data_IF_987078384087
#
_entry.id   IF_987078384087
#
_cell.length_a   1.000
_cell.length_b   1.000
_cell.length_c   1.000
_cell.angle_alpha   90.00
_cell.angle_beta   90.00
_cell.angle_gamma   90.00
#
_symmetry.space_group_name_H-M   'P 1'
#
loop_
_entity.id
_entity.type
_entity.pdbx_description
1 polymer ?
#
# COMPACT_ATOMS: atom_id res chain seq x y z
N UNK A 1 -65.56 5.81 21.01
CA UNK A 1 -64.33 6.52 22.27
C UNK A 1 -62.97 5.94 21.19
N UNK A 2 -62.83 5.68 19.96
CA UNK A 2 -61.73 4.86 19.71
C UNK A 2 -61.18 5.67 18.27
N UNK A 3 -60.99 6.61 18.47
CA UNK A 3 -60.32 7.82 17.21
C UNK A 3 -58.87 8.60 17.97
N UNK A 4 -58.58 8.39 19.56
CA UNK A 4 -57.81 9.20 20.25
C UNK A 4 -56.65 7.76 20.25
N UNK A 5 -57.08 6.50 20.50
CA UNK A 5 -55.59 5.83 20.78
C UNK A 5 -55.62 5.28 19.20
N UNK A 6 -55.93 5.70 18.10
CA UNK A 6 -55.02 5.37 16.91
C UNK A 6 -54.13 6.68 16.99
N UNK A 7 -54.10 7.43 16.98
CA UNK A 7 -53.56 8.93 16.80
C UNK A 7 -52.43 8.83 17.64
N UNK A 8 -52.38 8.59 19.02
CA UNK A 8 -51.15 8.18 19.30
C UNK A 8 -50.24 6.76 18.82
N UNK A 9 -50.76 6.30 18.75
CA UNK A 9 -50.06 4.67 18.08
C UNK A 9 -49.39 5.70 16.75
N UNK A 10 -49.76 6.55 15.76
CA UNK A 10 -49.25 6.77 14.97
C UNK A 10 -47.89 7.89 15.08
N UNK A 11 -48.14 8.53 15.90
CA UNK A 11 -47.52 10.07 16.69
C UNK A 11 -46.19 9.32 17.21
N UNK A 12 -46.73 7.81 18.02
CA UNK A 12 -45.41 7.11 18.65
C UNK A 12 -44.44 6.26 17.73
N UNK A 13 -45.18 5.84 16.34
CA UNK A 13 -44.65 5.17 15.80
C UNK A 13 -43.70 6.29 14.57
N UNK A 14 -44.02 7.51 14.26
CA UNK A 14 -43.62 8.57 13.69
C UNK A 14 -42.18 9.06 14.43
N UNK A 15 -42.48 9.44 15.25
CA UNK A 15 -41.33 9.92 16.48
C UNK A 15 -39.87 8.72 16.54
N UNK A 16 -41.08 7.32 16.73
CA UNK A 16 -39.69 6.09 16.55
C UNK A 16 -38.86 5.78 15.60
N UNK A 17 -39.42 6.47 14.18
CA UNK A 17 -38.93 6.05 12.93
C UNK A 17 -37.92 7.15 12.90
N UNK A 18 -38.52 8.73 13.42
CA UNK A 18 -37.12 9.68 13.22
C UNK A 18 -36.19 9.63 13.48
N UNK A 19 -36.67 9.00 15.49
CA UNK A 19 -35.27 8.65 16.45
C UNK A 19 -34.45 7.26 15.53
N UNK A 20 -34.87 6.48 14.99
CA UNK A 20 -33.99 5.75 14.62
C UNK A 20 -33.13 6.06 12.90
N UNK A 21 -33.95 6.52 12.19
CA UNK A 21 -33.14 7.57 11.49
C UNK A 21 -32.01 8.81 11.60
N UNK A 22 -32.08 9.32 12.48
CA UNK A 22 -31.11 10.23 13.38
C UNK A 22 -30.34 9.41 13.65
N UNK A 23 -30.55 7.90 14.50
CA UNK A 23 -29.39 7.13 14.75
C UNK A 23 -28.61 6.72 13.94
N UNK A 24 -28.74 6.01 12.77
CA UNK A 24 -28.88 5.81 11.53
C UNK A 24 -28.07 6.37 10.79
N UNK A 25 -28.02 7.94 10.53
CA UNK A 25 -27.30 8.72 10.22
C UNK A 25 -26.31 9.53 10.70
N UNK A 26 -26.52 9.61 12.22
CA UNK A 26 -25.43 9.39 13.43
C UNK A 26 -24.12 8.36 13.21
N UNK A 27 -24.70 7.20 13.26
CA UNK A 27 -23.63 5.93 12.97
C UNK A 27 -23.07 5.78 11.60
N UNK A 28 -23.80 6.74 10.29
CA UNK A 28 -23.58 6.50 9.19
C UNK A 28 -22.16 7.84 9.42
N UNK A 29 -22.25 9.06 9.80
CA UNK A 29 -21.45 9.80 9.79
C UNK A 29 -19.61 9.71 10.51
N UNK A 30 -20.41 8.35 12.36
CA UNK A 30 -19.29 8.47 12.63
C UNK A 30 -18.56 7.29 11.95
N UNK A 31 -18.98 6.40 11.12
CA UNK A 31 -18.82 4.98 10.33
C UNK A 31 -17.50 5.59 8.75
N UNK A 32 -18.18 6.66 8.23
CA UNK A 32 -17.93 7.42 7.14
C UNK A 32 -16.61 8.69 7.71
N UNK A 33 -16.81 8.80 8.78
CA UNK A 33 -15.73 9.70 9.42
C UNK A 33 -14.09 8.62 9.68
N UNK A 34 -14.56 7.52 10.23
CA UNK A 34 -13.59 6.17 10.35
C UNK A 34 -13.31 5.66 9.08
N UNK A 35 -14.19 5.67 7.95
CA UNK A 35 -14.07 4.94 6.44
C UNK A 35 -13.01 5.97 5.35
N UNK A 36 -11.88 6.61 5.93
CA UNK A 36 -10.78 6.95 5.23
C UNK A 36 -9.12 6.06 5.93
N UNK A 37 -8.88 4.99 5.93
CA UNK A 37 -7.39 4.81 5.89
C UNK A 37 -6.44 6.18 5.58
N UNK A 38 -6.09 7.07 6.31
CA UNK A 38 -5.77 8.35 5.90
C UNK A 38 -4.11 7.74 6.23
N UNK A 39 -3.01 7.60 5.61
CA UNK A 39 -1.27 7.39 6.14
C UNK A 39 -1.37 8.58 7.04
N UNK A 40 -0.62 8.25 8.07
CA UNK A 40 0.37 9.05 8.97
C UNK A 40 0.90 9.51 7.59
N UNK A 41 1.14 10.90 7.89
CA UNK A 41 1.88 11.78 6.64
C UNK A 41 3.08 12.26 7.34
N UNK A 42 4.31 11.74 7.30
CA UNK A 42 5.70 12.47 7.70
C UNK A 42 5.93 13.72 6.24
N UNK A 43 6.16 14.68 6.79
CA UNK A 43 6.95 15.68 6.03
C UNK A 43 7.98 16.14 6.39
N UNK A 44 9.07 15.64 5.79
CA UNK A 44 11.32 15.86 6.20
C UNK A 44 11.03 17.42 5.12
N UNK A 45 12.25 17.43 5.70
CA UNK A 45 13.62 18.86 5.15
C UNK A 45 13.21 18.81 4.17
N UNK A 46 13.96 17.60 3.18
CA UNK A 46 14.22 17.29 1.86
C UNK A 46 13.63 16.40 1.25
N UNK A 47 14.08 15.88 0.06
CA UNK A 47 13.29 14.82 -0.54
C UNK A 47 13.78 13.34 -0.07
N UNK A 48 13.37 12.34 0.12
CA UNK A 48 13.75 11.31 1.01
C UNK A 48 14.69 9.96 -0.40
N UNK A 49 15.60 9.48 -0.05
CA UNK A 49 16.40 8.78 -0.72
C UNK A 49 16.08 7.41 0.06
N UNK A 50 15.96 6.96 1.10
CA UNK A 50 16.46 6.16 1.83
C UNK A 50 15.44 6.10 3.37
N UNK A 51 14.47 4.67 3.26
CA UNK A 51 14.05 4.65 4.92
C UNK A 51 14.53 3.36 5.52
N UNK A 52 14.82 3.50 6.72
CA UNK A 52 15.04 2.14 7.18
C UNK A 52 14.51 2.22 8.66
N UNK A 53 13.47 0.64 9.10
CA UNK A 53 13.16 1.12 10.26
C UNK A 53 13.98 -0.09 11.25
N UNK A 54 14.39 0.72 12.33
CA UNK A 54 15.22 0.24 13.13
C UNK A 54 14.43 -0.37 14.46
N UNK A 55 15.50 -0.76 15.69
CA UNK A 55 14.76 -1.49 16.80
C UNK A 55 13.78 0.19 17.47
N UNK A 56 14.47 1.02 17.79
CA UNK A 56 14.05 1.63 18.58
C UNK A 56 13.48 3.29 17.56
N UNK A 57 13.99 3.38 16.24
CA UNK A 57 13.50 4.43 15.46
C UNK A 57 13.45 4.39 14.00
N UNK A 58 12.53 4.78 13.14
CA UNK A 58 12.56 4.96 12.07
C UNK A 58 13.37 6.29 11.46
N UNK A 59 14.32 5.89 10.74
CA UNK A 59 15.57 6.88 9.88
C UNK A 59 15.55 6.88 8.53
N UNK A 60 15.46 8.16 8.26
CA UNK A 60 14.92 9.03 6.96
C UNK A 60 16.39 9.39 6.14
N UNK A 61 16.76 8.92 5.53
CA UNK A 61 18.08 9.52 4.38
C UNK A 61 17.49 10.14 3.37
N UNK A 62 17.65 12.04 3.54
CA UNK A 62 17.64 12.80 2.53
C UNK A 62 18.35 12.97 1.55
N UNK A 63 17.93 13.51 0.07
CA UNK A 63 19.14 13.58 -0.91
C UNK A 63 19.93 14.82 -0.46
N UNK A 64 19.56 15.57 0.85
CA UNK A 64 20.83 16.65 0.74
C UNK A 64 21.62 16.43 1.72
N UNK A 65 21.94 14.90 1.91
CA UNK A 65 22.26 14.67 2.87
C UNK A 65 22.46 15.03 4.76
N UNK A 66 21.08 15.41 4.96
CA UNK A 66 20.66 15.02 6.32
C UNK A 66 19.64 13.73 6.21
N UNK A 67 19.98 13.40 7.74
CA UNK A 67 19.53 12.43 8.74
C UNK A 67 18.59 12.67 9.56
N UNK A 68 17.35 12.57 9.07
CA UNK A 68 15.93 12.05 10.19
C UNK A 68 15.27 11.42 10.44
N UNK A 69 15.03 11.50 11.94
CA UNK A 69 14.48 10.22 12.24
C UNK A 69 13.44 10.37 13.60
N UNK A 70 12.33 9.67 13.54
CA UNK A 70 11.46 9.51 14.29
C UNK A 70 11.41 8.40 15.39
N UNK A 71 11.16 8.88 16.60
CA UNK A 71 10.86 7.98 17.83
C UNK A 71 10.09 7.40 17.70
N UNK A 72 10.08 6.05 18.13
CA UNK A 72 9.25 4.77 18.31
C UNK A 72 7.65 4.98 18.65
N UNK A 73 8.28 5.78 19.86
CA UNK A 73 7.81 6.22 21.06
C UNK A 73 6.98 6.79 21.08
N UNK A 74 7.36 7.96 21.27
CA UNK A 74 6.81 9.94 21.38
C UNK A 74 6.22 9.56 19.70
N UNK A 75 6.67 9.65 18.60
CA UNK A 75 6.50 9.72 17.57
C UNK A 75 6.91 11.36 16.97
N UNK A 76 8.16 11.61 17.91
CA UNK A 76 8.77 13.13 17.34
C UNK A 76 9.85 13.07 16.08
N UNK A 77 9.47 14.14 15.29
CA UNK A 77 10.49 13.92 14.21
C UNK A 77 11.98 14.97 14.75
N UNK A 78 12.92 14.16 14.30
CA UNK A 78 14.19 15.14 14.67
C UNK A 78 15.09 14.89 14.08
N UNK A 79 16.11 16.07 13.73
CA UNK A 79 17.48 15.84 13.15
C UNK A 79 18.54 15.12 13.83
N UNK A 80 19.35 14.03 13.16
CA UNK A 80 20.33 12.87 13.88
C UNK A 80 21.48 14.36 13.14
N UNK A 81 22.04 13.80 12.02
CA UNK A 81 23.21 14.84 11.37
C UNK A 81 22.85 14.79 9.99
N UNK A 82 23.77 15.75 9.67
CA UNK A 82 24.09 16.46 8.39
C UNK A 82 25.40 15.66 7.69
N UNK A 83 25.24 15.27 6.57
CA UNK A 83 26.28 15.45 5.73
C UNK A 83 26.35 16.37 4.29
N UNK A 84 27.36 16.39 3.89
CA UNK A 84 27.14 16.92 2.52
C UNK A 84 27.29 16.39 1.39
N UNK A 85 27.15 15.30 1.41
CA UNK A 85 26.62 14.32 0.69
C UNK A 85 25.41 13.36 0.89
N UNK A 86 24.89 13.01 -0.55
CA UNK A 86 23.01 12.29 -0.59
C UNK A 86 23.33 10.88 0.15
N UNK A 87 22.34 11.02 1.17
CA UNK A 87 22.22 9.47 1.87
C UNK A 87 21.88 8.53 0.96
N UNK A 88 22.34 7.44 0.81
CA UNK A 88 22.18 6.31 0.11
C UNK A 88 21.67 4.71 0.91
N UNK A 89 22.19 4.51 2.09
CA UNK A 89 22.00 3.41 2.85
C UNK A 89 22.21 3.70 3.91
N UNK A 90 21.26 3.01 4.64
CA UNK A 90 21.51 2.67 6.46
C UNK A 90 21.02 1.83 6.87
N UNK A 91 21.56 1.25 7.75
CA UNK A 91 21.70 0.07 8.86
C UNK A 91 21.92 0.14 10.52
N UNK A 92 21.36 -0.53 11.00
CA UNK A 92 21.88 -0.71 12.30
C UNK A 92 23.03 -1.28 12.35
N UNK A 93 23.68 -1.04 13.36
CA UNK A 93 24.89 -1.94 13.75
C UNK A 93 25.56 -1.50 15.34
N UNK A 94 25.02 -2.50 16.01
CA UNK A 94 25.33 -2.63 17.29
C UNK A 94 24.56 -0.99 17.76
N UNK A 95 25.28 -0.51 18.76
CA UNK A 95 24.67 0.79 19.22
C UNK A 95 24.98 2.03 18.41
N UNK A 96 24.84 1.51 17.13
CA UNK A 96 25.23 2.79 16.17
C UNK A 96 24.82 2.85 15.13
N UNK A 97 24.19 3.49 13.92
CA UNK A 97 23.90 3.84 12.70
C UNK A 97 24.77 3.57 11.54
N UNK A 98 24.95 2.83 10.81
CA UNK A 98 25.97 2.68 9.74
C UNK A 98 25.42 3.67 8.47
N UNK A 99 25.63 4.25 8.08
CA UNK A 99 25.74 5.40 6.91
C UNK A 99 26.49 5.15 5.90
N UNK A 100 25.89 5.27 4.70
CA UNK A 100 26.39 5.23 3.38
C UNK A 100 26.19 6.21 2.28
N UNK A 101 27.07 7.05 2.03
CA UNK A 101 26.85 8.48 1.52
C UNK A 101 27.03 7.71 -0.24
N UNK A 102 26.39 9.22 -0.89
CA UNK A 102 27.20 9.40 -2.60
C UNK A 102 28.79 9.03 -2.87
N UNK A 103 29.12 10.12 -2.04
CA UNK A 103 30.89 9.92 -2.84
C UNK A 103 31.45 9.28 -1.47
N UNK A 104 31.21 8.11 -1.46
CA UNK A 104 31.57 6.03 -1.00
C UNK A 104 32.39 6.69 0.07
N UNK A 105 31.29 7.14 1.15
CA UNK A 105 32.01 7.35 2.76
C UNK A 105 30.96 6.45 3.23
N UNK A 106 31.40 5.43 4.04
CA UNK A 106 30.75 4.69 5.45
C UNK A 106 31.21 5.47 6.32
N UNK A 107 29.87 5.74 7.43
CA UNK A 107 30.21 6.28 8.61
C UNK A 107 29.48 5.31 9.74
N UNK A 108 29.80 5.78 11.18
CA UNK A 108 29.39 5.27 11.98
C UNK A 108 28.80 6.69 13.02
N UNK A 109 27.51 6.38 13.26
CA UNK A 109 26.81 7.65 14.30
C UNK A 109 25.57 6.96 15.47
N UNK A 110 26.76 7.83 16.51
CA UNK A 110 25.95 7.15 18.12
C UNK A 110 24.59 7.80 17.95
N UNK A 111 24.04 7.50 19.15
CA UNK A 111 22.76 7.84 18.95
C UNK A 111 22.57 9.39 19.76
N UNK A 112 23.74 9.56 19.35
CA UNK A 112 23.62 11.40 19.75
C UNK A 112 24.00 12.16 18.43
N UNK A 113 23.78 11.03 17.25
CA UNK A 113 24.38 11.73 15.77
C UNK A 113 25.61 12.29 15.90
N UNK A 114 26.77 11.77 16.69
CA UNK A 114 28.17 12.41 16.27
C UNK A 114 28.99 11.09 15.57
N UNK A 115 29.76 11.09 14.77
CA UNK A 115 30.74 10.95 13.83
C UNK A 115 31.54 9.55 15.01
N UNK A 116 31.21 8.36 15.23
CA UNK A 116 32.23 7.47 15.84
C UNK A 116 33.43 6.92 15.06
N UNK A 117 33.49 6.63 13.64
CA UNK A 117 34.25 5.99 12.84
C UNK A 117 33.64 6.59 11.07
N UNK A 118 34.61 6.74 10.54
CA UNK A 118 34.43 6.72 9.18
C UNK A 118 35.29 5.85 8.41
N UNK A 119 34.97 5.93 6.81
CA UNK A 119 36.05 5.13 5.73
C UNK A 119 35.27 5.45 4.21
N UNK A 120 36.75 5.50 3.67
CA UNK A 120 36.45 5.78 2.17
C UNK A 120 35.93 4.74 1.55
N UNK A 121 35.41 3.99 0.31
CA UNK A 121 35.46 3.18 -0.47
C UNK A 121 35.57 3.46 -1.53
N UNK A 122 36.14 2.29 -2.73
CA UNK A 122 36.50 2.51 -3.37
C UNK A 122 35.34 1.89 -5.06
N UNK A 123 34.52 2.30 -4.38
CA UNK A 123 32.91 1.17 -5.06
C UNK A 123 31.84 2.82 -4.64
N UNK A 124 30.47 2.64 -5.21
CA UNK A 124 29.48 2.78 -5.23
C UNK A 124 28.74 1.82 -4.00
N UNK A 125 28.57 2.42 -2.78
CA UNK A 125 27.69 1.48 -2.07
C UNK A 125 26.32 1.04 -2.74
N UNK A 126 25.91 0.31 -2.77
CA UNK A 126 24.72 -0.58 -3.33
C UNK A 126 23.74 -1.62 -2.50
N UNK A 127 24.41 -2.17 -1.30
CA UNK A 127 23.66 -2.53 -0.56
C UNK A 127 24.33 -2.70 1.27
N UNK A 128 23.68 -2.71 1.87
CA UNK A 128 24.32 -2.79 3.16
C UNK A 128 23.37 -3.59 4.10
N UNK A 129 23.87 -4.74 5.05
CA UNK A 129 23.80 -5.71 5.84
C UNK A 129 24.65 -5.78 7.06
N UNK A 130 24.11 -5.83 8.16
CA UNK A 130 24.91 -6.41 9.54
C UNK A 130 24.59 -7.39 9.89
N UNK A 131 25.06 -8.23 10.72
CA UNK A 131 25.17 -9.10 11.20
C UNK A 131 25.95 -9.85 11.83
N UNK A 132 26.08 -10.67 13.47
CA UNK A 132 27.25 -10.71 14.52
C UNK A 132 28.19 -9.84 14.41
N UNK A 133 27.88 -8.93 14.82
CA UNK A 133 29.21 -7.39 14.81
C UNK A 133 29.25 -7.30 14.02
N UNK A 134 29.08 -7.93 12.12
CA UNK A 134 29.93 -7.43 11.72
C UNK A 134 29.41 -6.58 10.65
N UNK A 135 29.37 -5.83 9.94
CA UNK A 135 28.82 -5.03 8.97
C UNK A 135 29.70 -5.35 7.17
N UNK A 136 28.60 -5.78 6.10
CA UNK A 136 28.68 -5.94 5.19
C UNK A 136 28.51 -5.19 4.42
N UNK A 137 29.14 -4.41 3.25
CA UNK A 137 28.72 -3.16 2.34
C UNK A 137 29.11 -3.94 0.99
N UNK A 138 28.34 -4.19 0.23
CA UNK A 138 28.84 -4.17 -1.19
C UNK A 138 28.51 -3.25 -2.10
N UNK A 139 29.02 -3.56 -3.40
CA UNK A 139 28.86 -2.72 -4.82
C UNK A 139 29.54 -3.24 -5.78
N UNK A 140 29.60 -2.31 -6.95
CA UNK A 140 30.74 -2.69 -8.25
C UNK A 140 31.05 -0.95 -8.70
N UNK A 141 32.70 -1.62 -8.60
CA UNK A 141 33.94 -1.23 -9.08
C UNK A 141 33.63 -0.59 -10.57
N UNK A 142 34.33 0.67 -10.81
CA UNK A 142 34.63 0.74 -12.35
C UNK A 142 35.86 -0.10 -13.02
N UNK A 143 36.06 -0.77 -12.85
CA UNK A 143 36.71 -2.35 -13.44
C UNK A 143 36.13 -3.50 -12.97
N UNK A 144 34.77 -3.56 -13.22
CA UNK A 144 33.85 -4.53 -13.43
C UNK A 144 33.78 -5.80 -12.69
N UNK A 145 34.36 -5.27 -10.80
CA UNK A 145 34.39 -6.52 -9.49
C UNK A 145 33.21 -6.19 -9.04
N UNK A 146 32.04 -7.09 -8.42
CA UNK A 146 31.97 -6.92 -7.12
C UNK A 146 32.73 -7.07 -5.65
N UNK A 147 32.37 -6.14 -5.02
CA UNK A 147 33.10 -5.78 -3.88
C UNK A 147 32.10 -6.22 -2.56
N UNK A 148 32.55 -6.81 -1.68
CA UNK A 148 31.95 -6.68 -0.68
C UNK A 148 32.69 -6.69 0.48
N UNK A 149 32.73 -5.68 1.30
CA UNK A 149 33.96 -5.20 2.49
C UNK A 149 33.15 -5.67 3.97
N UNK A 150 34.01 -6.56 4.63
CA UNK A 150 33.33 -6.71 5.92
C UNK A 150 33.79 -5.67 6.59
N UNK A 151 33.88 -5.32 6.99
CA UNK A 151 33.92 -4.38 8.58
C UNK A 151 33.33 -4.54 9.75
N UNK A 152 34.65 -4.00 10.70
CA UNK A 152 33.84 -4.30 12.44
C UNK A 152 33.56 -2.99 12.74
N UNK A 153 33.60 -3.17 14.37
CA UNK A 153 33.19 -1.74 14.41
C UNK A 153 33.85 -0.53 14.73
N UNK A 154 34.89 -0.54 14.44
CA UNK A 154 35.87 0.53 13.84
C UNK A 154 36.18 0.95 12.43
N UNK A 155 35.27 0.66 11.50
CA UNK A 155 35.47 0.44 10.12
C UNK A 155 36.47 -0.26 10.03
N UNK A 156 37.37 -0.54 10.51
CA UNK A 156 38.52 -1.56 10.01
C UNK A 156 38.06 -2.96 9.05
N UNK A 157 38.19 -3.23 7.60
CA UNK A 157 37.45 -4.17 6.72
C UNK A 157 38.61 -4.97 6.31
N UNK A 158 38.12 -6.12 5.74
CA UNK A 158 38.74 -6.88 4.89
C UNK A 158 37.90 -7.38 3.36
N UNK A 159 38.71 -6.96 2.65
CA UNK A 159 38.01 -7.73 1.35
C UNK A 159 37.78 -8.95 1.10
N UNK A 160 36.33 -9.05 1.02
CA UNK A 160 36.17 -10.63 0.87
C UNK A 160 36.25 -10.97 -0.75
N UNK A 161 36.32 -10.34 -1.51
CA UNK A 161 36.73 -10.56 -2.98
C UNK A 161 37.65 -10.57 -3.40
N UNK A 162 39.35 -9.92 -2.73
CA UNK A 162 40.51 -10.16 -2.77
C UNK A 162 40.62 -11.37 -3.40
N UNK A 163 41.24 -11.01 -4.29
CA UNK A 163 42.23 -11.93 -5.21
C UNK A 163 41.13 -13.17 -6.07
N UNK A 164 39.45 -13.11 -6.06
CA UNK A 164 39.68 -14.07 -7.24
C UNK A 164 39.75 -13.80 -8.24
N UNK A 165 40.20 -14.57 -9.09
CA UNK A 165 40.49 -15.08 -9.94
C UNK A 165 39.68 -16.69 -10.29
N UNK A 166 38.31 -15.95 -11.13
CA UNK A 166 37.39 -16.94 -11.52
C UNK A 166 38.24 -18.13 -12.49
N UNK A 167 38.56 -19.21 -11.91
CA UNK A 167 38.82 -20.41 -12.47
C UNK A 167 37.29 -20.83 -13.52
N UNK A 168 37.72 -21.82 -14.52
CA UNK A 168 36.99 -22.21 -16.01
C UNK A 168 35.87 -22.84 -14.86
N UNK A 169 34.29 -22.35 -14.77
CA UNK A 169 33.10 -23.49 -14.31
C UNK A 169 32.43 -24.33 -15.40
N UNK A 170 32.40 -25.17 -14.98
CA UNK A 170 32.42 -26.71 -16.06
C UNK A 170 31.03 -26.69 -16.18
N UNK A 171 30.78 -27.24 -17.41
CA UNK A 171 29.36 -26.90 -18.20
C UNK A 171 27.94 -27.67 -17.30
N UNK A 172 26.92 -27.06 -17.36
CA UNK A 172 25.83 -27.05 -17.36
C UNK A 172 24.67 -26.78 -18.71
N UNK A 173 23.67 -27.90 -18.27
CA UNK A 173 22.54 -27.63 -18.88
C UNK A 173 21.78 -25.66 -19.41
N UNK A 174 21.91 -25.16 -18.22
CA UNK A 174 22.03 -23.93 -18.06
C UNK A 174 22.77 -23.23 -18.91
N UNK A 175 23.99 -23.31 -19.45
CA UNK A 175 25.14 -22.82 -20.29
C UNK A 175 24.59 -22.59 -21.78
N UNK A 176 23.41 -23.27 -22.22
CA UNK A 176 23.16 -23.31 -23.56
C UNK A 176 22.50 -21.84 -24.03
N UNK A 177 21.56 -22.14 -22.82
CA UNK A 177 20.98 -19.72 -22.41
C UNK A 177 21.76 -19.15 -22.25
N UNK A 178 22.63 -19.49 -21.05
CA UNK A 178 23.83 -18.73 -20.60
C UNK A 178 25.20 -17.73 -21.61
N UNK A 179 25.16 -19.38 -22.27
CA UNK A 179 26.33 -18.61 -23.73
C UNK A 179 25.79 -17.92 -24.69
N UNK A 180 24.86 -17.36 -25.14
CA UNK A 180 24.51 -16.73 -25.76
C UNK A 180 24.59 -15.24 -24.96
N UNK A 181 24.56 -15.22 -23.89
CA UNK A 181 24.34 -13.68 -23.52
C UNK A 181 25.87 -13.38 -22.55
N UNK A 182 26.69 -14.74 -22.51
CA UNK A 182 27.82 -13.92 -21.30
C UNK A 182 29.28 -14.59 -22.24
N UNK A 183 29.51 -15.06 -23.13
CA UNK A 183 30.75 -15.71 -23.99
C UNK A 183 31.42 -14.53 -24.42
N UNK A 184 30.78 -13.23 -24.10
CA UNK A 184 31.85 -11.93 -24.52
C UNK A 184 32.46 -10.74 -23.64
N UNK A 185 31.81 -10.80 -22.45
CA UNK A 185 31.22 -9.47 -22.03
C UNK A 185 31.91 -9.65 -20.58
N UNK A 186 33.23 -9.12 -20.39
CA UNK A 186 33.39 -8.32 -18.86
C UNK A 186 32.69 -7.19 -18.58
N UNK A 187 31.68 -7.59 -18.28
CA UNK A 187 30.51 -6.63 -18.03
C UNK A 187 30.40 -6.03 -16.35
N UNK A 188 29.66 -5.16 -15.78
CA UNK A 188 29.36 -4.71 -14.91
C UNK A 188 27.93 -5.88 -14.48
N UNK A 189 27.99 -6.60 -12.89
CA UNK A 189 27.25 -7.17 -12.30
C UNK A 189 26.81 -6.52 -10.92
N UNK A 190 25.75 -5.20 -10.88
CA UNK A 190 25.26 -4.45 -10.17
C UNK A 190 24.67 -5.84 -8.83
N UNK A 191 25.04 -5.33 -7.72
CA UNK A 191 24.73 -6.34 -6.22
C UNK A 191 23.61 -5.29 -6.36
N UNK A 192 22.95 -6.47 -5.62
CA UNK A 192 21.24 -6.27 -5.41
C UNK A 192 21.05 -6.10 -4.19
N UNK A 193 21.68 -7.42 -3.54
CA UNK A 193 21.92 -7.34 -2.17
C UNK A 193 22.60 -8.59 -1.36
N UNK A 194 23.11 -8.32 0.32
CA UNK A 194 23.76 -9.30 0.55
C UNK A 194 23.33 -9.57 2.10
N UNK A 195 23.33 -10.83 1.73
CA UNK A 195 23.06 -11.30 3.66
C UNK A 195 24.07 -12.03 3.85
N UNK A 196 24.08 -12.21 5.67
CA UNK A 196 24.86 -12.97 6.19
C UNK A 196 24.07 -14.29 7.24
N UNK A 197 24.67 -15.35 7.34
CA UNK A 197 24.23 -16.29 8.25
C UNK A 197 25.15 -17.00 9.07
N UNK A 198 25.06 -16.60 9.96
CA UNK A 198 26.03 -16.57 11.36
C UNK A 198 26.10 -18.32 11.54
N UNK A 199 25.35 -19.10 11.57
CA UNK A 199 25.50 -20.52 12.04
C UNK A 199 26.26 -21.45 11.19
N UNK A 200 26.46 -20.52 9.98
CA UNK A 200 26.73 -21.13 8.70
C UNK A 200 28.32 -20.59 7.95
N UNK A 201 28.79 -19.36 9.12
CA UNK A 201 29.69 -18.43 9.10
C UNK A 201 29.56 -17.70 7.35
N UNK A 202 28.28 -17.94 6.39
CA UNK A 202 27.96 -18.03 4.77
C UNK A 202 27.49 -16.44 4.50
N UNK A 203 28.58 -16.06 3.71
CA UNK A 203 28.24 -14.29 3.08
C UNK A 203 27.37 -15.11 1.64
N UNK A 204 25.93 -14.68 1.31
CA UNK A 204 24.79 -14.33 0.08
C UNK A 204 25.47 -12.95 -0.71
N UNK A 205 25.77 -13.52 -1.88
CA UNK A 205 25.42 -11.83 -2.81
C UNK A 205 25.06 -11.83 -3.96
N UNK A 206 24.07 -11.70 -4.14
CA UNK A 206 22.73 -11.82 -5.18
C UNK A 206 23.03 -10.43 -6.05
N UNK A 207 23.36 -10.83 -7.63
CA UNK A 207 23.28 -10.28 -8.47
C UNK A 207 21.94 -9.83 -9.33
N UNK A 208 22.16 -8.86 -10.14
CA UNK A 208 21.04 -8.31 -11.20
C UNK A 208 20.97 -9.38 -12.51
N UNK A 209 22.01 -10.26 -12.57
CA UNK A 209 21.44 -11.69 -13.83
C UNK A 209 21.15 -12.89 -13.03
N UNK A 210 20.61 -12.56 -11.48
CA UNK A 210 20.24 -13.99 -11.13
C UNK A 210 21.20 -15.10 -10.44
N UNK A 211 22.09 -14.62 -9.82
CA UNK A 211 23.24 -15.15 -9.40
C UNK A 211 23.22 -15.05 -7.80
N UNK A 212 23.46 -16.03 -7.29
CA UNK A 212 23.49 -16.23 -5.96
C UNK A 212 25.08 -16.92 -5.76
N UNK A 213 26.44 -16.22 -5.01
CA UNK A 213 26.98 -16.39 -4.99
C UNK A 213 27.30 -16.78 -3.09
N UNK A 214 27.89 -17.82 -2.68
CA UNK A 214 27.83 -18.11 -1.19
C UNK A 214 29.45 -18.01 -0.86
N UNK A 215 29.94 -17.32 -0.19
CA UNK A 215 31.38 -17.17 0.24
C UNK A 215 31.48 -17.42 1.53
N UNK A 216 32.54 -18.60 2.05
CA UNK A 216 32.98 -18.09 3.68
C UNK A 216 33.31 -16.98 4.34
N UNK A 217 33.80 -16.67 5.66
CA UNK A 217 34.33 -16.05 6.37
C UNK A 217 35.73 -15.33 5.86
N UNK A 218 36.24 -16.47 5.07
CA UNK A 218 37.89 -16.02 4.53
C UNK A 218 37.45 -15.04 2.89
N UNK A 219 36.45 -15.28 2.49
CA UNK A 219 35.94 -14.63 1.36
C UNK A 219 36.07 -15.67 0.23
N UNK A 220 36.00 -17.01 0.39
CA UNK A 220 36.20 -18.20 -0.39
C UNK A 220 34.88 -18.42 -1.18
N UNK A 221 35.05 -18.27 -2.83
CA UNK A 221 33.48 -18.47 -2.80
C UNK A 221 33.21 -20.57 -3.02
N UNK A 222 32.24 -20.61 -1.98
CA UNK A 222 31.83 -22.20 -1.96
C UNK A 222 30.53 -22.24 -2.78
N UNK A 223 29.96 -21.84 -3.12
CA UNK A 223 28.89 -22.36 -4.30
C UNK A 223 28.38 -21.38 -4.87
N UNK A 224 27.68 -21.04 -5.60
CA UNK A 224 27.05 -20.38 -6.89
C UNK A 224 25.68 -21.08 -7.60
N UNK A 225 24.67 -19.90 -6.97
CA UNK A 225 23.53 -20.81 -7.91
C UNK A 225 22.74 -19.91 -8.65
N UNK A 226 22.67 -19.66 -9.82
CA UNK A 226 22.08 -19.37 -10.99
C UNK A 226 20.09 -19.58 -11.10
N UNK A 227 20.03 -18.35 -10.56
CA UNK A 227 18.51 -18.00 -10.50
C UNK A 227 17.88 -18.23 -12.64
N UNK A 228 16.70 -18.42 -12.66
CA UNK A 228 15.57 -18.57 -14.10
C UNK A 228 15.63 -16.58 -14.38
N UNK A 229 16.03 -15.41 -13.42
CA UNK A 229 15.20 -14.76 -13.17
C UNK A 229 16.21 -13.34 -13.22
N UNK A 230 15.59 -12.03 -13.69
CA UNK A 230 16.64 -10.70 -13.26
C UNK A 230 16.13 -10.49 -12.08
N UNK A 231 17.17 -10.68 -10.45
CA UNK A 231 16.43 -9.69 -9.62
C UNK A 231 16.78 -8.34 -9.67
N UNK A 232 15.53 -7.57 -9.20
CA UNK A 232 15.75 -6.11 -9.30
C UNK A 232 15.74 -5.52 -7.95
N UNK A 233 15.40 -6.55 -6.88
CA UNK A 233 15.37 -6.46 -5.51
C UNK A 233 15.71 -7.47 -4.44
N UNK A 234 16.30 -7.47 -3.60
CA UNK A 234 16.39 -8.72 -2.95
C UNK A 234 16.52 -8.35 -0.68
N UNK A 235 16.00 -9.13 -0.57
CA UNK A 235 15.86 -9.13 1.29
C UNK A 235 16.44 -10.77 1.85
N UNK A 236 18.00 -10.57 2.52
CA UNK A 236 18.26 -11.66 3.46
C UNK A 236 17.65 -11.62 4.56
N UNK A 237 17.10 -12.47 5.18
CA UNK A 237 16.71 -12.87 6.90
C UNK A 237 17.52 -13.42 7.57
N UNK A 238 17.59 -13.50 8.65
CA UNK A 238 18.45 -14.05 9.77
C UNK A 238 18.67 -15.56 10.12
N UNK A 239 17.02 -15.45 9.41
CA UNK A 239 17.17 -17.09 9.35
C UNK A 239 17.54 -17.53 8.20
N UNK A 240 18.42 -17.29 7.13
CA UNK A 240 18.84 -17.65 5.80
C UNK A 240 17.65 -17.57 4.86
N UNK A 241 16.65 -17.48 5.12
CA UNK A 241 15.32 -17.32 3.80
C UNK A 241 16.00 -15.72 3.00
N UNK A 242 15.78 -16.72 1.82
CA UNK A 242 16.64 -15.11 0.68
C UNK A 242 14.97 -14.97 0.14
N UNK A 243 14.41 -13.43 0.11
CA UNK A 243 13.44 -13.23 -0.81
C UNK A 243 13.65 -12.41 -1.83
N UNK A 244 13.29 -12.55 -3.18
CA UNK A 244 13.70 -11.69 -4.41
C UNK A 244 12.54 -11.09 -5.55
N UNK A 245 13.03 -10.24 -5.43
CA UNK A 245 12.09 -9.54 -6.52
C UNK A 245 12.42 -9.68 -7.84
N UNK A 246 11.80 -9.91 -9.10
CA UNK A 246 12.07 -9.77 -10.26
C UNK A 246 11.76 -8.67 -11.51
N UNK A 247 12.62 -8.36 -12.57
CA UNK A 247 12.30 -7.09 -13.32
C UNK A 247 10.88 -7.73 -14.17
N UNK A 248 10.44 -8.32 -14.18
CA UNK A 248 8.95 -8.98 -14.93
C UNK A 248 7.70 -9.28 -13.79
N UNK A 249 8.21 -8.57 -12.99
CA UNK A 249 7.25 -8.98 -11.69
C UNK A 249 6.78 -10.15 -10.72
N UNK A 250 7.60 -11.10 -10.75
CA UNK A 250 7.37 -12.39 -9.94
C UNK A 250 8.28 -11.66 -9.12
N UNK A 251 7.93 -12.72 -7.78
CA UNK A 251 8.77 -12.40 -6.57
C UNK A 251 8.90 -14.28 -6.18
N UNK A 252 10.02 -14.32 -5.56
CA UNK A 252 9.92 -15.78 -5.21
C UNK A 252 10.93 -15.77 -3.53
N UNK A 253 10.95 -17.07 -3.02
CA UNK A 253 11.69 -17.01 -1.61
C UNK A 253 12.53 -18.31 -2.01
N UNK A 254 13.79 -18.82 -1.26
CA UNK A 254 14.54 -19.79 -1.60
C UNK A 254 14.93 -19.57 0.35
N UNK A 255 15.21 -21.05 1.01
CA UNK A 255 15.89 -21.16 1.89
C UNK A 255 17.15 -21.06 2.41
N UNK A 256 17.36 -21.18 3.46
CA UNK A 256 19.06 -21.38 3.65
C UNK A 256 20.22 -22.04 3.38
N UNK A 257 19.25 -23.31 2.70
CA UNK A 257 20.07 -24.30 1.55
C UNK A 257 20.11 -23.50 0.01
N UNK A 258 19.13 -22.92 -0.29
CA UNK A 258 19.20 -21.95 -1.58
C UNK A 258 18.12 -22.97 -2.20
N UNK A 259 16.83 -23.89 -1.75
CA UNK A 259 16.06 -24.64 -2.05
C UNK A 259 14.71 -23.57 -2.02
N UNK A 260 14.55 -23.65 -3.22
CA UNK A 260 13.10 -22.84 -3.47
C UNK A 260 12.06 -22.97 -2.54
N UNK A 261 10.96 -22.10 -1.78
CA UNK A 261 10.28 -22.20 -1.04
C UNK A 261 8.74 -21.71 -1.88
N UNK A 262 9.18 -20.54 -3.01
CA UNK A 262 7.91 -20.32 -3.42
C UNK A 262 8.31 -19.46 -4.96
N UNK A 263 7.91 -19.60 -5.61
CA UNK A 263 8.18 -18.66 -6.91
C UNK A 263 6.62 -18.06 -7.57
N UNK A 264 6.47 -16.78 -7.75
CA UNK A 264 5.07 -16.74 -8.20
C UNK A 264 5.58 -15.26 -9.06
N UNK A 265 4.83 -15.98 -10.29
CA UNK A 265 4.90 -14.90 -11.28
C UNK A 265 3.76 -14.10 -12.15
N UNK A 266 3.91 -13.13 -12.77
CA UNK A 266 3.29 -12.06 -12.87
C UNK A 266 1.93 -11.31 -11.78
N UNK A 267 2.99 -11.26 -10.43
CA UNK A 267 1.97 -10.29 -9.58
C UNK A 267 1.57 -9.10 -9.61
N UNK A 268 2.39 -8.46 -10.74
CA UNK A 268 2.28 -7.01 -11.12
C UNK A 268 2.99 -6.82 -12.53
N UNK A 269 2.30 -5.98 -13.30
CA UNK A 269 2.99 -6.01 -14.41
C UNK A 269 4.64 -5.41 -14.51
N UNK A 270 5.08 -5.15 -13.36
CA UNK A 270 6.57 -4.37 -13.39
C UNK A 270 6.84 -3.89 -11.85
N UNK A 271 7.25 -4.77 -11.00
CA UNK A 271 7.78 -4.44 -9.14
C UNK A 271 8.06 -3.38 -9.45
N UNK A 272 7.95 -2.34 -8.07
CA UNK A 272 9.01 -1.49 -7.78
C UNK A 272 9.54 -1.25 -7.07
N UNK A 273 9.22 -1.96 -5.89
CA UNK A 273 10.23 -2.12 -4.39
C UNK A 273 9.35 -3.25 -3.36
N UNK A 274 10.40 -4.08 -2.99
CA UNK A 274 10.04 -5.00 -2.20
C UNK A 274 10.76 -4.66 -0.43
N UNK A 275 9.82 -4.87 0.58
CA UNK A 275 10.01 -4.75 1.85
C UNK A 275 10.03 -6.43 2.31
N UNK A 276 10.52 -6.92 3.48
CA UNK A 276 10.46 -7.99 3.96
C UNK A 276 10.31 -8.18 5.44
N UNK A 277 9.63 -8.75 6.57
CA UNK A 277 10.21 -8.80 7.73
C UNK A 277 10.09 -9.95 8.03
N UNK A 278 9.81 -10.70 9.32
CA UNK A 278 9.85 -12.28 9.53
C UNK A 278 8.60 -12.63 9.78
N UNK A 279 7.55 -12.25 9.31
CA UNK A 279 5.77 -12.78 9.02
C UNK A 279 5.75 -12.63 7.83
N UNK A 280 5.90 -11.31 7.12
CA UNK A 280 5.54 -11.10 5.57
C UNK A 280 6.68 -10.73 4.71
N UNK A 281 6.15 -10.22 3.38
CA UNK A 281 6.49 -9.46 2.57
C UNK A 281 5.66 -8.42 1.66
N UNK A 282 6.38 -7.56 1.18
CA UNK A 282 4.87 -6.57 0.38
C UNK A 282 5.73 -6.34 -0.51
N UNK A 283 5.34 -6.18 -1.85
CA UNK A 283 5.63 -5.95 -3.29
C UNK A 283 4.99 -4.97 -3.72
N UNK A 284 5.34 -3.56 -4.51
CA UNK A 284 4.84 -3.17 -4.98
C UNK A 284 4.52 -2.82 -6.54
N UNK A 285 4.04 -2.36 -7.33
CA UNK A 285 4.49 -2.12 -8.97
C UNK A 285 4.09 -1.01 -8.82
N UNK A 286 4.92 -0.65 -10.10
CA UNK A 286 4.83 0.44 -10.87
C UNK A 286 3.75 1.88 -11.17
N UNK A 287 2.18 0.79 -10.80
CA UNK A 287 0.96 1.59 -10.40
C UNK A 287 0.66 1.85 -9.42
N UNK A 288 1.00 1.17 -8.19
CA UNK A 288 1.02 1.63 -6.98
C UNK A 288 0.03 1.08 -6.37
N UNK A 289 -0.16 -0.56 -6.66
CA UNK A 289 -0.41 -1.61 -6.43
C UNK A 289 0.22 -2.24 -5.36
N UNK A 290 -0.44 -2.50 -4.20
CA UNK A 290 0.74 -3.03 -3.33
C UNK A 290 0.10 -4.24 -2.84
N UNK A 291 0.91 -5.35 -2.83
CA UNK A 291 0.47 -6.36 -2.59
C UNK A 291 1.16 -7.50 -1.31
N UNK A 292 0.82 -7.94 -0.11
CA UNK A 292 1.42 -8.37 0.82
C UNK A 292 1.22 -9.71 0.63
N UNK A 293 2.37 -10.51 1.30
CA UNK A 293 2.05 -12.31 1.08
C UNK A 293 2.95 -12.77 2.07
N UNK A 294 2.46 -14.31 2.64
CA UNK A 294 3.11 -14.85 3.50
C UNK A 294 4.73 -15.64 2.46
N UNK A 295 5.29 -16.17 3.19
CA UNK A 295 6.01 -16.78 2.85
C UNK A 295 6.21 -18.44 2.44
N UNK A 296 4.64 -18.44 2.30
CA UNK A 296 3.80 -19.81 1.52
C UNK A 296 3.57 -19.26 0.01
N UNK A 297 3.66 -17.78 -0.71
CA UNK A 297 3.44 -17.44 -0.87
C UNK A 297 1.45 -16.86 -1.88
N UNK A 298 1.26 -17.12 -0.34
CA UNK A 298 -0.42 -16.53 -0.24
C UNK A 298 -0.20 -15.24 -0.43
N UNK A 299 -1.41 -14.73 -1.33
CA UNK A 299 -1.74 -12.85 -1.14
C UNK A 299 -2.60 -13.02 0.57
N UNK A 300 -2.29 -12.14 1.14
CA UNK A 300 -2.60 -11.83 2.58
C UNK A 300 -3.78 -10.78 1.76
N UNK A 301 -3.43 -9.62 1.52
CA UNK A 301 -4.02 -8.41 0.79
C UNK A 301 -3.47 -7.61 -0.15
N UNK A 302 -4.27 -7.42 -0.59
CA UNK A 302 -3.82 -6.03 -2.35
C UNK A 302 -4.39 -4.74 -2.28
N UNK A 303 -4.14 -3.57 -2.08
CA UNK A 303 -4.39 -2.38 -1.48
C UNK A 303 -3.53 -1.81 -3.03
N UNK A 304 -4.29 -1.04 -3.94
CA UNK A 304 -4.35 0.71 -4.77
C UNK A 304 -3.84 1.84 -3.69
N UNK A 305 -2.42 2.41 -3.72
CA UNK A 305 -2.41 3.64 -3.21
C UNK A 305 -1.82 4.57 -4.55
N UNK A 306 -2.13 5.79 -4.50
CA UNK A 306 -2.27 6.89 -5.60
C UNK A 306 -0.74 7.33 -5.66
N UNK A 307 0.06 7.04 -7.12
CA UNK A 307 1.38 7.34 -6.77
C UNK A 307 2.61 5.86 -7.39
N UNK A 308 3.30 6.23 -8.21
CA UNK A 308 4.26 5.52 -8.13
C UNK A 308 5.07 4.97 -6.98
N UNK A 309 5.13 4.10 -6.65
CA UNK A 309 5.92 4.02 -4.97
C UNK A 309 7.37 3.51 -5.62
N UNK A 310 8.80 3.92 -5.29
CA UNK A 310 9.73 3.90 -5.59
C UNK A 310 10.68 3.34 -4.32
N UNK A 311 9.75 3.19 -2.92
CA UNK A 311 10.42 2.29 -1.71
C UNK A 311 9.16 2.13 -0.70
N UNK A 312 9.75 0.88 -0.54
CA UNK A 312 8.73 0.43 1.14
C UNK A 312 9.85 0.26 2.19
N UNK A 313 9.49 0.54 3.10
CA UNK A 313 10.15 0.03 4.63
C UNK A 313 8.99 -0.79 5.34
N UNK A 314 9.71 -2.09 5.56
CA UNK A 314 8.39 -2.78 6.74
C UNK A 314 8.90 -3.10 7.98
N UNK A 315 8.58 -2.73 9.05
CA UNK A 315 8.98 -2.90 11.00
C UNK A 315 8.15 -4.10 11.04
N UNK A 316 8.76 -4.53 12.14
CA UNK A 316 8.11 -5.84 12.92
C UNK A 316 6.83 -5.70 13.36
N UNK A 317 6.32 -4.94 13.20
CA UNK A 317 4.95 -4.37 13.96
C UNK A 317 4.13 -4.51 13.08
N UNK A 318 4.32 -5.09 11.90
CA UNK A 318 3.42 -4.75 10.34
C UNK A 318 2.81 -3.32 9.96
N UNK A 319 3.59 -2.39 10.51
CA UNK A 319 3.80 -0.83 10.24
C UNK A 319 4.89 -1.01 8.45
N UNK A 320 4.24 0.00 7.43
CA UNK A 320 5.31 -0.17 6.25
C UNK A 320 4.82 1.49 6.30
N UNK A 321 6.56 2.01 5.81
CA UNK A 321 6.41 3.60 5.15
C UNK A 321 6.45 3.51 3.72
N UNK A 322 5.99 3.85 3.25
CA UNK A 322 6.31 4.14 1.69
C UNK A 322 6.70 5.54 1.17
N UNK A 323 7.74 5.62 -0.18
CA UNK A 323 7.81 7.39 -0.12
C UNK A 323 7.78 6.91 -2.10
N UNK A 324 7.95 8.41 -2.81
CA UNK A 324 7.91 8.46 -4.19
C UNK A 324 9.11 9.31 -4.39
N UNK A 325 9.30 8.88 -5.61
CA UNK A 325 10.84 9.64 -6.08
C UNK A 325 10.15 11.12 -6.15
N UNK A 326 11.51 12.16 -5.66
CA UNK A 326 11.50 13.25 -5.44
C UNK A 326 10.30 14.16 -4.49
N UNK A 327 10.25 13.34 -3.19
CA UNK A 327 9.06 13.77 -2.46
C UNK A 327 9.57 14.33 -0.83
N UNK A 328 9.50 14.66 -0.29
CA UNK A 328 9.89 15.09 0.80
C UNK A 328 8.81 14.66 2.05
N UNK A 329 7.81 13.26 0.93
CA UNK A 329 6.45 13.28 2.19
C UNK A 329 6.85 11.80 2.05
N UNK A 330 6.82 10.98 3.32
CA UNK A 330 6.28 9.75 3.86
C UNK A 330 5.08 9.45 3.71
N UNK A 331 4.33 8.54 3.67
CA UNK A 331 3.42 7.94 4.38
C UNK A 331 3.22 6.67 4.59
N UNK A 332 3.04 7.04 6.00
CA UNK A 332 3.11 5.92 7.18
C UNK A 332 1.86 5.13 7.27
N UNK A 333 2.04 3.43 7.12
CA UNK A 333 0.44 2.71 7.09
C UNK A 333 0.90 1.74 7.91
N UNK A 334 -0.49 0.93 8.86
CA UNK A 334 -0.41 0.28 9.37
C UNK A 334 -1.42 -0.84 8.71
N UNK A 335 -1.06 -2.26 8.44
CA UNK A 335 -1.81 -3.48 7.94
C UNK A 335 -2.92 -3.98 8.55
N UNK A 336 -2.54 -3.89 9.67
CA UNK A 336 -3.94 -4.38 10.81
C UNK A 336 -4.86 -3.38 10.29
N UNK A 337 -4.81 -2.19 10.79
CA UNK A 337 -5.72 -0.91 10.43
C UNK A 337 -6.42 -1.34 9.13
N UNK A 338 -5.48 -1.23 8.10
CA UNK A 338 -6.36 -1.78 6.21
C UNK A 338 -6.84 -2.78 6.08
N UNK A 339 -6.38 -3.78 7.53
CA UNK A 339 -7.26 -5.42 7.10
C UNK A 339 -8.98 -4.90 7.42
N UNK A 340 -9.14 -4.15 8.46
CA UNK A 340 -10.19 -3.71 8.79
C UNK A 340 -11.14 -2.35 8.38
N UNK A 341 -10.10 -2.20 6.94
CA UNK A 341 -11.02 -1.21 6.46
C UNK A 341 -12.14 -1.55 5.27
N UNK A 342 -11.83 -2.98 4.72
CA UNK A 342 -12.76 -3.69 4.17
C UNK A 342 -13.91 -4.26 4.97
N UNK A 343 -14.05 -4.17 6.05
CA UNK A 343 -15.22 -4.33 7.09
C UNK A 343 -16.00 -3.47 7.19
N UNK A 344 -15.41 -2.30 7.36
CA UNK A 344 -15.78 -0.79 7.92
C UNK A 344 -16.61 -0.74 6.63
N UNK A 345 -15.77 -0.68 4.95
CA UNK A 345 -16.87 -0.17 4.15
C UNK A 345 -18.02 -1.16 3.87
N UNK A 346 -17.86 -2.76 4.02
CA UNK A 346 -19.11 -3.26 3.88
C UNK A 346 -20.26 -2.73 5.05
N UNK A 347 -19.56 -2.51 6.29
CA UNK A 347 -20.04 -2.04 7.65
C UNK A 347 -21.31 -0.63 6.82
N UNK A 348 -20.21 0.17 6.25
CA UNK A 348 -21.03 1.72 5.35
C UNK A 348 -21.77 1.30 4.37
N UNK A 349 -21.29 0.19 3.94
CA UNK A 349 -22.87 -0.41 2.80
C UNK A 349 -24.23 -0.82 3.09
N UNK A 350 -24.14 -1.62 4.12
CA UNK A 350 -25.32 -2.08 4.66
C UNK A 350 -25.97 -0.35 5.41
N UNK A 351 -25.06 -0.10 6.27
CA UNK A 351 -25.81 1.17 6.73
C UNK A 351 -26.23 2.32 5.49
N UNK A 352 -25.96 2.37 4.57
CA UNK A 352 -26.18 3.04 3.35
C UNK A 352 -28.11 2.52 2.93
N UNK A 353 -27.96 1.01 2.80
CA UNK A 353 -28.95 0.30 2.75
C UNK A 353 -29.82 0.37 3.12
N UNK A 354 -29.74 0.07 4.77
CA UNK A 354 -30.64 0.54 5.81
C UNK A 354 -31.22 2.00 5.81
N UNK A 355 -30.61 3.13 5.81
CA UNK A 355 -30.88 4.34 5.53
C UNK A 355 -31.76 4.83 4.56
N UNK A 356 -31.77 4.11 3.66
CA UNK A 356 -32.74 4.25 2.19
C UNK A 356 -33.60 3.76 2.63
N UNK A 357 -34.09 2.35 3.36
CA UNK A 357 -35.24 1.52 3.55
C UNK A 357 -35.33 2.57 4.47
N UNK A 358 -35.18 2.83 5.56
CA UNK A 358 -35.84 3.86 7.02
C UNK A 358 -36.13 5.12 6.18
N UNK A 359 -35.47 5.80 5.42
CA UNK A 359 -36.45 7.36 4.42
C UNK A 359 -37.73 6.73 3.75
N UNK A 360 -37.50 5.64 3.24
CA UNK A 360 -38.60 5.35 2.33
C UNK A 360 -39.99 4.93 3.57
N UNK A 361 -39.45 3.90 4.91
CA UNK A 361 -40.67 3.64 5.49
C UNK A 361 -40.81 5.30 6.39
N UNK A 362 -40.43 6.25 6.35
CA UNK A 362 -40.29 7.29 6.82
C UNK A 362 -41.21 8.60 5.92
N UNK A 363 -41.24 8.41 4.93
CA UNK A 363 -41.55 8.91 3.31
C UNK A 363 -42.99 8.12 3.37
N UNK A 364 -43.66 7.06 3.47
CA UNK A 364 -44.72 6.61 3.31
C UNK A 364 -45.68 6.73 4.28
N UNK A 365 -44.63 7.04 5.80
CA UNK A 365 -45.98 7.33 6.71
C UNK A 365 -46.14 9.10 7.03
N UNK A 366 -45.18 9.68 6.46
CA UNK A 366 -45.62 10.95 5.75
C UNK A 366 -46.72 11.57 4.85
N UNK A 367 -46.75 10.47 4.09
CA UNK A 367 -47.81 10.77 3.22
C UNK A 367 -49.36 10.28 3.71
N UNK A 368 -48.62 9.43 4.10
CA UNK A 368 -49.93 8.57 5.02
C UNK A 368 -50.51 9.71 6.27
N UNK A 369 -49.83 10.61 7.14
CA UNK A 369 -50.17 11.67 7.43
C UNK A 369 -50.99 12.59 7.31
N UNK A 370 -50.25 13.04 5.54
CA UNK A 370 -50.76 14.59 4.79
C UNK A 370 -52.04 14.08 4.35
N UNK A 371 -52.64 12.81 3.91
CA UNK A 371 -53.59 12.38 3.47
C UNK A 371 -54.22 12.46 4.26
N UNK A 372 -54.25 11.76 5.43
CA UNK A 372 -55.39 11.79 6.99
C UNK A 372 -55.14 13.24 7.18
N UNK A 373 -54.95 14.06 6.95
CA UNK A 373 -55.01 15.74 7.30
C UNK A 373 -55.78 16.44 6.72
N UNK A 374 -55.40 15.76 4.97
CA UNK A 374 -56.15 16.70 4.24
C UNK A 374 -57.69 16.04 4.08
N UNK A 375 -58.10 14.73 4.29
CA UNK A 375 -59.24 14.08 4.49
C UNK A 375 -60.11 14.44 5.80
N UNK A 376 -59.17 15.01 7.02
CA UNK A 376 -59.98 15.61 8.61
C UNK A 376 -60.58 17.06 8.13
N UNK A 377 -59.55 17.43 7.80
CA UNK A 377 -60.40 19.51 7.11
C UNK A 377 -61.15 18.96 6.12
N UNK A 378 -61.46 18.06 4.64
CA UNK A 378 -62.35 17.97 4.30
C UNK A 378 -63.48 17.52 4.78
N UNK A 379 -63.25 16.19 6.33
CA UNK A 379 -64.33 16.27 6.77
C UNK A 379 -64.93 16.82 7.65
N UNK A 380 -64.15 17.74 8.40
CA UNK A 380 -64.33 19.11 9.11
C UNK A 380 -65.67 20.25 8.38
N UNK A 381 -64.92 20.35 6.84
CA UNK A 381 -65.71 21.41 6.21
C UNK A 381 -67.20 20.51 5.71
N UNK A 382 -67.25 19.31 5.67
CA UNK A 382 -68.18 18.76 5.24
C UNK A 382 -69.75 18.90 6.10
N UNK A 383 -69.14 19.04 7.41
CA UNK A 383 -69.88 18.64 8.83
C UNK A 383 -70.24 20.27 9.46
N UNK A 384 -69.46 20.98 8.99
CA UNK A 384 -69.81 22.72 9.18
C UNK A 384 -70.79 23.37 7.83
N UNK A 385 -70.78 22.60 7.07
CA UNK A 385 -71.88 23.25 5.72
C UNK A 385 -72.90 22.81 5.56
N UNK A 386 -73.16 21.01 6.16
CA UNK A 386 -74.70 20.73 6.58
C UNK A 386 -74.85 20.06 4.92
N UNK A 387 -73.67 19.61 3.96
CA UNK A 387 -74.23 18.71 3.09
C UNK A 387 -73.47 17.68 3.06
N UNK A 388 -74.70 16.30 2.77
CA UNK A 388 -74.44 14.85 2.97
C UNK A 388 -73.20 14.63 2.27
N UNK A 389 -72.21 13.60 2.62
CA UNK A 389 -71.11 13.05 1.91
C UNK A 389 -72.05 12.11 1.26
N UNK A 390 -71.97 11.84 0.16
CA UNK A 390 -72.81 10.45 -0.94
C UNK A 390 -70.67 9.77 -0.93
N UNK A 391 -71.19 8.68 -0.53
CA UNK A 391 -70.02 7.58 -0.84
C UNK A 391 -70.46 6.98 -1.86
N UNK A 392 -69.60 7.90 -2.94
CA UNK A 392 -69.08 7.24 -4.42
C UNK A 392 -68.77 5.78 -4.15
N UNK A 393 -69.26 4.22 -4.63
CA UNK A 393 -68.75 3.58 -5.36
C UNK A 393 -67.63 3.48 -5.65
N UNK A 394 -66.67 2.73 -5.34
CA UNK A 394 -65.18 2.97 -6.30
C UNK A 394 -65.57 1.54 -7.17
N UNK A 395 -65.37 1.79 -8.42
CA UNK A 395 -66.01 1.13 -9.61
C UNK A 395 -65.87 1.57 -10.52
N UNK A 396 -64.75 1.63 -11.18
CA UNK A 396 -64.15 2.02 -12.82
C UNK A 396 -64.50 2.27 -14.10
N UNK A 397 -63.30 2.62 -14.72
CA UNK A 397 -63.68 3.12 -16.07
C UNK A 397 -64.02 4.41 -16.96
N UNK A 398 -63.12 5.24 -17.63
CA UNK A 398 -63.48 5.19 -18.75
C UNK A 398 -64.97 6.15 -19.85
N UNK A 399 -64.46 7.25 -19.95
CA UNK A 399 -65.05 8.32 -21.33
C UNK A 399 -66.08 8.66 -20.98
N UNK A 400 -66.22 9.83 -21.81
CA UNK A 400 -66.66 10.79 -23.07
C UNK A 400 -67.90 11.83 -21.91
N UNK A 401 -68.18 13.43 -22.03
CA UNK A 401 -67.71 14.28 -23.71
C UNK A 401 -68.90 15.12 -23.75
N UNK A 402 -68.74 16.55 -23.63
CA UNK A 402 -69.87 17.47 -24.20
C UNK A 402 -70.91 17.76 -23.46
N UNK A 403 -71.42 19.16 -23.42
CA UNK A 403 -71.20 20.56 -24.16
C UNK A 403 -71.67 21.82 -23.49
N UNK A 404 -70.80 22.30 -23.74
CA UNK A 404 -71.92 23.86 -24.52
C UNK A 404 -70.87 25.31 -24.76
N UNK A 405 -71.06 25.30 -26.08
CA UNK A 405 -70.34 26.38 -27.32
C UNK A 405 -71.02 27.91 -26.82
N UNK A 406 -70.03 28.95 -27.00
CA UNK A 406 -70.17 29.39 -28.31
C UNK A 406 -68.66 30.04 -28.99
N UNK A 407 -69.09 30.20 -30.71
CA UNK A 407 -67.84 30.48 -31.43
C UNK A 407 -67.51 31.60 -31.85
N UNK A 408 -66.13 31.48 -31.93
CA UNK A 408 -65.61 32.86 -33.08
C UNK A 408 -64.44 32.36 -33.78
N UNK A 409 -64.48 32.96 -34.91
CA UNK A 409 -63.35 32.60 -36.04
C UNK A 409 -62.00 32.37 -35.84
N UNK A 410 -61.06 31.94 -36.50
CA UNK A 410 -59.73 32.65 -36.95
C UNK A 410 -58.65 31.57 -37.18
N UNK A 411 -58.33 31.45 -38.40
CA UNK A 411 -57.70 29.89 -39.02
C UNK A 411 -55.64 30.58 -38.47
N UNK A 412 -54.83 29.61 -38.91
CA UNK A 412 -54.09 29.32 -38.26
C UNK A 412 -52.90 28.50 -37.98
N UNK A 413 -52.17 27.28 -39.26
CA UNK A 413 -51.75 26.30 -38.83
C UNK A 413 -50.05 27.16 -38.05
N UNK A 414 -49.01 26.07 -37.42
CA UNK A 414 -47.56 25.93 -37.98
C UNK A 414 -47.33 25.08 -36.88
N UNK A 415 -46.24 24.03 -37.73
CA UNK A 415 -45.33 23.42 -36.87
C UNK A 415 -44.95 23.35 -35.14
N UNK A 416 -44.36 22.33 -34.78
CA UNK A 416 -43.93 20.80 -35.18
C UNK A 416 -44.29 20.04 -33.79
N UNK A 417 -44.48 19.27 -33.50
CA UNK A 417 -43.79 17.65 -33.57
C UNK A 417 -41.93 18.17 -32.83
N UNK A 418 -41.81 16.96 -31.79
CA UNK A 418 -41.76 15.60 -31.39
C UNK A 418 -40.87 15.26 -31.31
N UNK A 419 -40.40 14.82 -29.95
CA UNK A 419 -40.54 13.06 -29.10
C UNK A 419 -39.42 12.35 -30.13
N UNK A 420 -38.52 11.73 -28.94
CA UNK A 420 -38.35 10.23 -28.83
C UNK A 420 -36.99 10.42 -28.38
N UNK A 421 -36.83 10.01 -27.31
CA UNK A 421 -36.99 8.41 -26.30
C UNK A 421 -36.32 7.47 -27.14
N UNK A 422 -35.40 7.10 -26.10
CA UNK A 422 -34.60 5.87 -25.93
C UNK A 422 -34.85 4.29 -26.69
N UNK A 423 -33.67 4.21 -26.40
CA UNK A 423 -33.07 2.71 -26.42
C UNK A 423 -32.81 1.46 -27.82
N UNK A 424 -31.97 1.29 -28.33
CA UNK A 424 -31.46 0.24 -27.87
C UNK A 424 -29.95 -0.25 -28.11
N UNK A 425 -29.48 -0.86 -28.16
CA UNK A 425 -28.26 -2.21 -28.77
C UNK A 425 -26.62 -1.29 -28.42
N UNK A 426 -25.48 -1.74 -28.42
CA UNK A 426 -24.89 -2.98 -27.38
C UNK A 426 -24.92 -2.71 -26.22
#
# INVERSE_FOLDING_TARGET
>A
MTIKSSLNKQRIFFALSLVCLLCLIAFAVILFGSLMVRPDKISLSADVNVVYAGSENTYYGLTDGTIEYRDTDSGELSVLHKFDSKIVLLQDFGDTLAVATEDRNIWLLDGQGEVTASVSVNYNPACIYSADGKLFVAGSTNVNRNRVYCFDENLQFVDLTEGVSHEEQGENESDKIYQERINSLFLEIPVVSVGYLPQSESLYVLSAYGIINVYDAAGELKDVVGLDYNPSAGVFLSDGTFVFMDDTGGVGAYDANLAMIFYKEELNSANGALAVNKDSLIVSDINGNLTQMDFSGEILLEQKIQGKVEGICLSDDAQFSIWVQSSSVVNTYNWNEMRYYTLYVVLAYVTVVLLVIATGCTALGVVGFISQHKFRIIAQSAKNTGKKMYAGKVGGRVENVFQHLPSACGAGAVHSGGQLVCCRIQ
#
